data_IF_552491891579
#
_entry.id   IF_552491891579
#
_cell.length_a   1.000
_cell.length_b   1.000
_cell.length_c   1.000
_cell.angle_alpha   90.00
_cell.angle_beta   90.00
_cell.angle_gamma   90.00
#
_symmetry.space_group_name_H-M   'P 1'
#
loop_
_entity.id
_entity.type
_entity.pdbx_description
1 polymer ?
#
# COMPACT_ATOMS: atom_id res chain seq x y z
N UNK A 1 -7.13 9.90 -0.16
CA UNK A 1 -7.95 8.62 0.65
C UNK A 1 -7.23 7.96 1.86
N UNK A 2 -7.75 7.94 2.99
CA UNK A 2 -7.08 7.06 3.68
C UNK A 2 -7.18 5.54 3.71
N UNK A 3 -6.35 4.62 3.63
CA UNK A 3 -6.36 3.31 3.82
C UNK A 3 -6.19 2.24 4.80
N UNK A 4 -6.83 1.82 5.21
CA UNK A 4 -6.25 0.87 6.28
C UNK A 4 -5.98 -0.65 6.14
N UNK A 5 -4.66 -0.97 6.45
CA UNK A 5 -3.56 -2.06 6.05
C UNK A 5 -4.72 -3.07 7.44
N UNK A 6 -4.97 -4.14 6.90
CA UNK A 6 -5.19 -5.59 7.83
C UNK A 6 -5.21 -6.75 7.33
N UNK A 7 -4.16 -6.83 8.55
CA UNK A 7 -3.25 -8.29 8.68
C UNK A 7 -4.52 -9.33 9.14
N UNK A 8 -4.41 -10.68 8.94
CA UNK A 8 -5.28 -11.58 9.58
C UNK A 8 -4.83 -13.24 9.32
N UNK A 9 -4.73 -13.79 10.31
CA UNK A 9 -4.43 -15.31 9.58
C UNK A 9 -5.67 -16.32 8.60
N UNK A 10 -6.94 -15.43 8.81
CA UNK A 10 -7.77 -16.44 8.13
C UNK A 10 -8.58 -15.21 7.02
N UNK A 11 -9.10 -15.36 6.15
CA UNK A 11 -10.59 -14.44 5.90
C UNK A 11 -11.29 -13.64 6.82
N UNK A 12 -11.80 -14.90 7.74
CA UNK A 12 -12.37 -14.23 9.35
C UNK A 12 -12.11 -12.95 9.22
N UNK A 13 -10.35 -13.25 9.67
CA UNK A 13 -9.64 -12.36 10.52
C UNK A 13 -9.71 -11.00 9.24
N UNK A 14 -9.23 -11.13 8.12
CA UNK A 14 -9.04 -9.85 7.36
C UNK A 14 -10.82 -8.86 7.37
N UNK A 15 -11.79 -10.29 7.00
CA UNK A 15 -13.05 -9.38 6.67
C UNK A 15 -13.79 -8.75 8.12
N UNK A 16 -13.19 -9.10 8.72
CA UNK A 16 -13.86 -8.73 10.48
C UNK A 16 -12.62 -7.37 10.56
N UNK A 17 -11.86 -6.94 10.17
CA UNK A 17 -10.65 -6.16 10.33
C UNK A 17 -11.49 -4.96 9.11
N UNK A 18 -11.46 -5.51 8.26
CA UNK A 18 -12.23 -4.15 7.22
C UNK A 18 -13.26 -3.88 7.60
N UNK A 19 -14.32 -4.64 8.23
CA UNK A 19 -15.49 -4.07 8.78
C UNK A 19 -15.65 -3.13 10.10
N UNK A 20 -14.75 -3.88 10.97
CA UNK A 20 -14.65 -2.65 11.47
C UNK A 20 -13.62 -1.11 11.07
N UNK A 21 -12.41 -1.02 10.47
CA UNK A 21 -11.89 0.08 9.75
C UNK A 21 -13.03 0.59 8.78
N UNK A 22 -14.25 -0.05 8.18
CA UNK A 22 -14.67 1.19 7.26
C UNK A 22 -15.50 1.61 7.75
N UNK A 23 -16.62 1.28 9.07
CA UNK A 23 -17.14 1.49 10.27
C UNK A 23 -16.80 3.12 11.04
N UNK A 24 -15.04 3.18 11.03
CA UNK A 24 -14.48 3.63 11.57
C UNK A 24 -14.30 4.71 11.14
N UNK A 25 -14.79 4.89 9.97
CA UNK A 25 -14.41 5.69 8.21
C UNK A 25 -13.20 5.61 7.52
N UNK A 26 -12.55 4.63 7.45
CA UNK A 26 -11.73 4.00 6.45
C UNK A 26 -12.44 4.58 5.03
N UNK A 27 -11.61 4.66 3.81
CA UNK A 27 -12.04 5.62 2.84
C UNK A 27 -11.88 3.97 2.27
N UNK A 28 -10.66 3.20 2.04
CA UNK A 28 -10.38 2.21 1.67
C UNK A 28 -9.50 1.16 2.96
N UNK A 29 -9.81 -0.13 2.00
CA UNK A 29 -9.11 -1.28 3.15
C UNK A 29 -7.79 -2.06 2.43
N UNK A 30 -6.89 -2.37 2.56
CA UNK A 30 -5.79 -2.80 2.08
C UNK A 30 -5.56 -4.60 2.90
N UNK A 31 -6.32 -5.79 2.12
CA UNK A 31 -6.23 -6.91 2.20
C UNK A 31 -4.94 -7.44 2.15
N UNK A 32 -3.95 -7.36 3.14
CA UNK A 32 -2.66 -7.94 3.78
C UNK A 32 -3.00 -9.71 3.21
N UNK A 33 -2.71 -10.24 1.66
CA UNK A 33 -3.07 -11.43 1.53
C UNK A 33 -2.08 -12.42 2.02
N UNK A 34 -0.92 -11.63 1.68
CA UNK A 34 0.45 -12.28 2.43
C UNK A 34 0.70 -12.96 3.73
N UNK A 35 -0.01 -12.48 4.51
CA UNK A 35 -0.27 -12.65 6.29
C UNK A 35 -1.31 -13.64 6.79
N UNK A 36 -2.14 -14.62 5.38
CA UNK A 36 -2.68 -15.36 5.43
C UNK A 36 -2.42 -16.66 6.12
N UNK A 37 -2.47 -17.25 7.12
CA UNK A 37 -1.68 -18.83 6.84
C UNK A 37 -1.97 -19.90 6.08
N UNK A 38 -2.94 -19.72 5.08
CA UNK A 38 -2.88 -20.54 3.75
C UNK A 38 -4.00 -19.25 3.09
N UNK A 39 -3.33 -18.81 1.65
CA UNK A 39 -3.72 -18.19 1.24
C UNK A 39 -4.07 -18.75 -0.09
N UNK A 40 -5.38 -19.12 -0.74
CA UNK A 40 -5.72 -19.84 -1.87
C UNK A 40 -6.83 -18.90 -2.62
N UNK A 41 -5.83 -18.93 -4.02
CA UNK A 41 -6.90 -17.95 -5.21
C UNK A 41 -9.22 -18.61 -5.10
N UNK A 42 -9.37 -19.84 -4.51
CA UNK A 42 -10.47 -20.02 -4.68
C UNK A 42 -11.07 -19.31 -3.08
N UNK A 43 -10.34 -18.94 -2.14
CA UNK A 43 -10.80 -18.29 -0.92
C UNK A 43 -11.11 -16.76 -1.20
N UNK A 44 -10.72 -16.12 -2.32
CA UNK A 44 -10.86 -14.90 -2.12
C UNK A 44 -12.13 -14.03 -2.36
N UNK A 45 -13.01 -14.84 -3.05
CA UNK A 45 -13.64 -14.38 -3.16
C UNK A 45 -14.98 -14.32 -2.32
N UNK A 46 -14.61 -14.92 -1.22
CA UNK A 46 -15.18 -14.18 0.28
C UNK A 46 -15.02 -13.12 0.73
N UNK A 47 -14.36 -12.08 0.30
CA UNK A 47 -14.10 -10.75 0.21
C UNK A 47 -14.87 -10.24 -0.31
N UNK A 48 -15.83 -10.43 -1.23
CA UNK A 48 -16.26 -9.45 -2.09
C UNK A 48 -17.47 -8.47 -1.70
N UNK A 49 -18.10 -8.63 -0.47
CA UNK A 49 -18.46 -7.23 -0.36
C UNK A 49 -17.41 -6.07 0.05
N UNK A 50 -16.92 -6.28 -0.21
CA UNK A 50 -15.32 -5.10 0.50
C UNK A 50 -14.84 -4.68 -1.09
N UNK A 51 -14.97 -5.31 -2.03
CA UNK A 51 -13.85 -4.90 -3.30
C UNK A 51 -13.79 -3.48 -4.26
N UNK A 52 -15.02 -3.33 -3.92
CA UNK A 52 -15.52 -1.92 -4.33
C UNK A 52 -14.32 -0.86 -3.91
N UNK A 53 -14.00 -0.95 -2.45
CA UNK A 53 -13.48 -0.36 -1.46
C UNK A 53 -11.79 -0.87 -1.69
N UNK A 54 -11.33 -2.24 -1.54
CA UNK A 54 -10.24 -2.88 -1.52
C UNK A 54 -9.26 -2.32 -2.28
N UNK A 55 -7.87 -2.48 -1.56
CA UNK A 55 -6.94 -2.92 -2.00
C UNK A 55 -6.25 -4.32 -1.67
N UNK A 56 -6.50 -5.12 -2.88
CA UNK A 56 -5.52 -6.50 -2.76
C UNK A 56 -4.13 -6.55 -2.63
N UNK A 57 -3.38 -6.93 -2.17
CA UNK A 57 -1.66 -6.94 -1.82
C UNK A 57 -1.25 -8.36 -1.60
N UNK A 58 -0.57 -8.79 -2.15
CA UNK A 58 0.24 -10.26 -2.09
C UNK A 58 1.80 -9.20 -1.79
N UNK A 59 2.37 -8.92 -0.47
CA UNK A 59 3.72 -8.55 -0.74
C UNK A 59 4.45 -9.15 -0.53
N UNK A 60 5.62 -9.82 -1.23
CA UNK A 60 6.63 -10.01 -1.20
C UNK A 60 7.96 -10.02 0.08
N UNK A 61 8.19 -11.45 0.69
CA UNK A 61 9.04 -11.18 1.55
C UNK A 61 10.31 -10.15 1.57
N UNK A 62 10.96 -10.07 0.37
CA UNK A 62 11.76 -8.94 0.52
C UNK A 62 11.28 -7.13 0.56
N UNK A 63 10.07 -7.37 0.56
CA UNK A 63 9.19 -5.79 0.72
C UNK A 63 8.99 -5.72 1.70
N UNK A 64 8.84 -6.83 2.91
CA UNK A 64 8.29 -6.84 4.38
C UNK A 64 6.74 -7.50 4.10
N UNK A 65 6.68 -8.15 2.80
CA UNK A 65 5.74 -9.25 2.79
C UNK A 65 6.11 -10.56 3.66
N UNK A 66 4.87 -11.18 4.11
CA UNK A 66 5.06 -12.79 4.42
C UNK A 66 4.50 -13.57 3.87
N UNK A 67 4.58 -13.71 3.05
CA UNK A 67 3.68 -14.83 1.85
C UNK A 67 4.85 -16.00 1.95
N UNK A 68 3.91 -16.94 2.31
CA UNK A 68 4.44 -18.24 2.59
C UNK A 68 4.96 -19.41 1.81
N UNK A 69 4.86 -19.36 0.60
CA UNK A 69 5.37 -20.05 -0.56
C UNK A 69 6.05 -19.38 -1.33
N UNK A 70 6.12 -19.96 -2.69
CA UNK A 70 7.64 -19.73 -3.70
C UNK A 70 6.46 -18.41 -4.74
N UNK A 71 7.79 -18.01 -4.93
CA UNK A 71 7.00 -16.88 -6.02
C UNK A 71 5.66 -17.35 -7.38
N UNK A 72 5.49 -18.49 -7.58
CA UNK A 72 5.35 -19.24 -8.78
C UNK A 72 3.42 -19.31 -8.04
N UNK A 73 3.46 -19.86 -7.08
CA UNK A 73 2.27 -19.64 -6.39
C UNK A 73 2.09 -18.43 -5.39
N UNK A 74 2.80 -17.31 -5.48
CA UNK A 74 2.69 -16.02 -5.30
C UNK A 74 1.84 -15.31 -6.48
N UNK A 75 2.59 -15.49 -7.70
CA UNK A 75 1.53 -14.67 -8.92
C UNK A 75 0.36 -15.77 -9.44
N UNK A 76 0.19 -16.91 -8.90
CA UNK A 76 -1.05 -17.19 -8.81
C UNK A 76 -2.20 -17.04 -8.24
N UNK A 77 -1.80 -16.60 -6.99
CA UNK A 77 -2.39 -15.67 -6.21
C UNK A 77 -3.12 -14.37 -6.44
N UNK A 78 -2.12 -13.62 -7.09
CA UNK A 78 -1.86 -12.39 -7.81
C UNK A 78 -3.32 -12.43 -8.78
N UNK A 79 -2.92 -13.46 -9.73
CA UNK A 79 -4.12 -13.49 -10.87
C UNK A 79 -4.99 -13.76 -10.70
N UNK A 80 -5.56 -14.44 -9.22
CA UNK A 80 -6.63 -14.69 -8.63
C UNK A 80 -7.52 -13.66 -8.09
N UNK A 81 -6.72 -12.86 -7.53
CA UNK A 81 -6.83 -11.44 -7.15
C UNK A 81 -7.01 -10.61 -7.77
N UNK A 82 -6.44 -10.49 -9.33
CA UNK A 82 -6.73 -9.50 -10.22
C UNK A 82 -8.40 -10.04 -10.86
N UNK A 83 -9.04 -11.29 -10.80
CA UNK A 83 -9.96 -11.86 -11.26
C UNK A 83 -10.85 -11.34 -10.15
N UNK A 84 -10.60 -11.33 -8.88
CA UNK A 84 -11.40 -10.44 -8.06
C UNK A 84 -11.96 -9.00 -8.72
N UNK A 85 -11.45 -8.21 -9.22
CA UNK A 85 -11.56 -6.77 -10.03
C UNK A 85 -11.98 -5.88 -8.74
N UNK A 86 -10.67 -6.18 -7.37
CA UNK A 86 -10.76 -4.74 -6.61
C UNK A 86 -10.82 -3.55 -7.13
N UNK A 87 -10.98 -2.65 -6.22
CA UNK A 87 -10.91 -1.53 -6.45
C UNK A 87 -9.23 -0.71 -6.74
N UNK A 88 -8.67 -1.53 -6.26
CA UNK A 88 -7.08 -1.43 -6.34
C UNK A 88 -6.49 -2.97 -6.21
N UNK A 89 -5.14 -2.93 -7.12
CA UNK A 89 -4.35 -4.42 -6.87
C UNK A 89 -2.98 -3.78 -6.87
N UNK A 90 -2.18 -3.94 -5.52
CA UNK A 90 -0.87 -3.74 -5.65
C UNK A 90 0.16 -4.64 -5.98
N UNK A 91 1.01 -4.12 -6.35
CA UNK A 91 2.26 -5.06 -7.31
C UNK A 91 3.38 -4.63 -6.98
N UNK A 92 4.26 -5.35 -6.61
CA UNK A 92 5.44 -4.25 -6.93
C UNK A 92 6.28 -4.12 -8.00
N UNK A 93 7.15 -3.14 -8.48
CA UNK A 93 7.53 -2.62 -9.36
C UNK A 93 8.56 -3.93 -10.20
N UNK A 94 9.37 -4.19 -8.96
CA UNK A 94 9.99 -5.28 -9.89
C UNK A 94 9.23 -6.69 -10.14
N UNK A 95 8.00 -7.25 -9.81
CA UNK A 95 7.09 -8.24 -10.05
C UNK A 95 6.58 -7.52 -11.57
N UNK A 96 6.36 -6.31 -11.76
CA UNK A 96 5.71 -5.61 -12.57
C UNK A 96 6.48 -6.00 -14.47
N UNK A 97 7.77 -5.62 -13.72
CA UNK A 97 8.85 -5.29 -14.90
C UNK A 97 9.41 -6.83 -15.43
N UNK A 98 9.62 -8.10 -14.01
CA UNK A 98 9.73 -8.96 -14.15
C UNK A 98 8.35 -10.04 -15.26
N UNK A 99 7.69 -9.25 -14.98
CA UNK A 99 6.21 -10.62 -15.31
C UNK A 99 5.55 -9.38 -15.81
N UNK A 100 5.45 -8.84 -17.28
CA UNK A 100 4.34 -7.60 -17.83
C UNK A 100 3.41 -8.28 -18.70
N UNK A 101 3.02 -10.07 -18.83
CA UNK A 101 1.93 -10.38 -18.90
C UNK A 101 0.56 -10.55 -17.79
N UNK A 102 0.84 -9.93 -16.41
CA UNK A 102 0.29 -9.13 -15.42
C UNK A 102 -0.69 -8.42 -16.33
N UNK A 103 0.11 -7.22 -16.41
CA UNK A 103 -0.59 -6.22 -17.05
C UNK A 103 -2.04 -6.45 -18.08
N UNK A 104 -2.09 -7.52 -18.65
CA UNK A 104 -2.86 -7.75 -20.19
C UNK A 104 -4.40 -8.19 -19.31
N UNK A 105 -3.84 -8.33 -18.25
CA UNK A 105 -4.94 -8.68 -17.31
C UNK A 105 -5.72 -7.69 -16.34
N UNK A 106 -5.53 -6.71 -15.96
CA UNK A 106 -5.90 -5.48 -15.72
C UNK A 106 -6.62 -5.02 -15.50
N UNK A 107 -7.47 -5.11 -16.62
CA UNK A 107 -8.44 -4.20 -17.74
C UNK A 107 -9.58 -3.55 -17.54
N UNK A 108 -9.77 -4.05 -16.06
CA UNK A 108 -10.56 -2.96 -15.21
C UNK A 108 -10.10 -2.74 -13.68
N UNK A 109 -9.28 -2.97 -13.00
CA UNK A 109 -8.73 -2.87 -12.16
C UNK A 109 -7.65 -2.32 -12.04
N UNK A 110 -7.85 -0.47 -11.06
CA UNK A 110 -6.40 0.45 -11.32
C UNK A 110 -5.54 -0.34 -10.45
N UNK A 111 -4.34 -0.01 -10.95
CA UNK A 111 -2.63 -0.77 -10.36
C UNK A 111 -2.21 0.34 -8.87
N UNK A 112 -1.68 -0.24 -8.36
CA UNK A 112 -0.49 0.83 -7.52
C UNK A 112 0.61 -0.19 -7.55
N UNK A 113 1.18 0.65 -8.27
CA UNK A 113 2.75 -0.09 -8.86
C UNK A 113 3.89 0.54 -7.56
N UNK A 114 4.17 -0.15 -7.12
CA UNK A 114 4.76 0.05 -5.39
C UNK A 114 6.06 -0.42 -5.18
N UNK A 115 7.01 0.29 -4.14
CA UNK A 115 8.72 -0.28 -4.33
C UNK A 115 8.53 0.18 -2.70
N UNK A 116 9.35 -0.63 -2.03
CA UNK A 116 9.94 -0.76 -0.53
C UNK A 116 10.98 -0.77 -0.50
N UNK A 117 11.94 0.13 0.52
CA UNK A 117 13.29 0.23 0.96
C UNK A 117 13.29 -0.17 2.14
N UNK A 118 13.17 -1.90 2.72
CA UNK A 118 13.02 -1.66 4.16
C UNK A 118 14.09 -1.11 5.17
N UNK A 119 15.32 -0.85 4.72
CA UNK A 119 16.44 -0.68 5.29
C UNK A 119 17.28 0.94 5.37
N UNK A 120 16.93 1.56 4.42
CA UNK A 120 16.70 2.61 4.41
C UNK A 120 16.12 3.53 3.26
N UNK A 121 16.35 5.22 3.18
CA UNK A 121 16.26 6.13 1.91
C UNK A 121 17.14 6.59 1.27
N UNK A 122 17.20 6.16 0.12
CA UNK A 122 17.58 6.51 -0.92
C UNK A 122 18.15 7.81 -1.18
N UNK A 123 19.07 8.34 -1.67
CA UNK A 123 19.02 9.51 -2.11
C UNK A 123 17.79 10.25 -3.19
N UNK A 124 17.89 11.42 -3.24
CA UNK A 124 16.38 12.02 -3.73
C UNK A 124 16.31 11.36 -5.00
N UNK A 125 17.57 11.76 -6.30
CA UNK A 125 17.81 11.19 -7.45
C UNK A 125 17.52 9.76 -7.85
N UNK A 126 18.06 9.34 -6.90
CA UNK A 126 17.35 7.45 -7.03
C UNK A 126 15.86 7.23 -7.07
N UNK A 127 15.53 8.11 -5.89
CA UNK A 127 14.38 7.93 -5.43
C UNK A 127 13.08 8.75 -7.00
N UNK A 128 13.59 9.43 -7.78
CA UNK A 128 12.99 9.83 -8.96
C UNK A 128 13.07 9.11 -9.88
N UNK A 129 14.23 8.53 -9.71
CA UNK A 129 14.31 6.89 -10.80
C UNK A 129 13.51 6.05 -10.58
N UNK A 130 12.97 5.87 -9.11
CA UNK A 130 12.27 4.58 -9.04
C UNK A 130 10.55 4.89 -9.65
N UNK A 131 10.30 6.61 -8.66
CA UNK A 131 9.31 6.78 -9.19
C UNK A 131 8.96 7.13 -10.77
N UNK A 132 9.82 6.95 -11.42
CA UNK A 132 9.51 7.79 -13.06
C UNK A 132 9.45 6.03 -13.72
N UNK A 133 10.02 5.05 -13.41
CA UNK A 133 9.74 3.39 -13.31
C UNK A 133 8.61 3.36 -13.15
N UNK A 134 8.20 3.66 -12.05
CA UNK A 134 6.96 3.44 -11.00
C UNK A 134 5.28 4.14 -12.34
N UNK A 135 5.83 4.86 -12.43
CA UNK A 135 4.82 6.17 -13.78
C UNK A 135 4.50 5.41 -14.97
N UNK A 136 5.68 4.57 -15.38
CA UNK A 136 5.39 3.82 -16.48
C UNK A 136 3.90 3.01 -16.12
N UNK A 137 3.67 2.09 -15.49
CA UNK A 137 2.66 1.92 -15.29
C UNK A 137 1.32 3.08 -14.61
N UNK A 138 0.28 2.33 -15.65
CA UNK A 138 -0.96 3.04 -15.45
C UNK A 138 -1.80 2.30 -14.26
N UNK A 139 -1.06 3.71 -13.50
CA UNK A 139 -1.88 3.47 -11.88
C UNK A 139 -1.44 4.97 -10.48
N UNK A 140 -1.11 4.42 -9.21
CA UNK A 140 -0.90 4.76 -8.08
C UNK A 140 0.95 4.72 -8.17
N UNK A 141 1.35 5.32 -8.31
CA UNK A 141 3.09 4.98 -7.84
C UNK A 141 3.19 5.18 -6.44
N UNK A 142 3.85 4.10 -5.30
CA UNK A 142 3.89 4.05 -4.37
C UNK A 142 5.14 3.95 -3.94
N UNK A 143 5.85 4.56 -3.23
CA UNK A 143 7.49 4.05 -3.00
C UNK A 143 7.36 4.85 -0.80
N UNK A 144 7.72 3.56 -0.62
CA UNK A 144 7.96 3.49 0.42
C UNK A 144 9.12 3.20 0.91
N UNK A 145 10.47 4.05 1.71
CA UNK A 145 11.30 3.75 2.46
C UNK A 145 11.10 3.69 4.14
N UNK A 146 12.65 3.52 4.71
CA UNK A 146 12.87 3.67 5.74
C UNK A 146 13.33 4.79 6.46
N UNK A 147 13.09 5.50 7.59
CA UNK A 147 13.96 7.01 7.79
C UNK A 147 15.07 6.44 8.94
N UNK A 148 16.32 6.42 9.16
CA UNK A 148 17.10 5.98 9.32
C UNK A 148 17.42 7.91 10.19
N UNK A 149 17.08 8.93 9.64
CA UNK A 149 17.56 10.23 9.98
C UNK A 149 15.84 11.05 9.69
N UNK A 150 15.76 12.21 10.63
CA UNK A 150 14.92 13.50 10.02
C UNK A 150 14.68 13.79 9.01
N UNK A 151 15.75 13.81 7.80
CA UNK A 151 16.03 14.49 6.76
C UNK A 151 15.91 13.70 5.63
N UNK A 152 15.58 12.25 6.10
CA UNK A 152 14.80 10.81 5.12
C UNK A 152 13.55 11.46 4.47
N UNK A 153 13.01 11.97 5.85
CA UNK A 153 11.49 12.39 5.00
C UNK A 153 11.63 13.44 4.61
N UNK A 154 12.66 14.08 4.34
CA UNK A 154 12.48 15.94 3.34
C UNK A 154 12.84 15.07 1.87
N UNK A 155 13.68 14.26 2.29
CA UNK A 155 13.83 12.99 0.55
C UNK A 155 12.55 12.52 -0.29
N UNK A 156 12.17 12.07 0.93
CA UNK A 156 10.91 11.50 -0.07
C UNK A 156 10.14 12.46 -0.25
N UNK A 157 9.20 13.29 0.81
CA UNK A 157 9.16 14.53 0.06
C UNK A 157 9.28 15.29 -0.98
N UNK A 158 10.38 15.39 -1.56
CA UNK A 158 10.78 15.83 -2.58
C UNK A 158 9.76 15.45 -3.72
N UNK A 159 9.62 13.97 -3.66
CA UNK A 159 8.84 13.27 -4.61
C UNK A 159 7.20 14.10 -4.93
N UNK A 160 6.68 15.30 -4.11
CA UNK A 160 5.85 15.69 -4.25
C UNK A 160 5.85 16.96 -5.08
N UNK A 161 7.03 17.66 -5.54
CA UNK A 161 7.46 18.85 -5.43
C UNK A 161 7.36 18.64 -7.51
N UNK A 162 7.45 17.97 -8.25
CA UNK A 162 7.23 17.74 -9.61
C UNK A 162 5.79 17.70 -10.40
N UNK A 163 5.91 17.81 -11.75
CA UNK A 163 4.82 17.60 -12.33
C UNK A 163 4.10 16.14 -12.33
N UNK A 164 3.23 16.35 -12.66
CA UNK A 164 2.16 15.05 -12.62
C UNK A 164 1.32 14.74 -11.28
N UNK A 165 0.89 13.27 -11.32
CA UNK A 165 -0.22 13.47 -10.33
C UNK A 165 0.56 12.74 -9.11
N UNK A 166 0.23 13.04 -8.12
CA UNK A 166 1.28 13.12 -6.39
C UNK A 166 1.53 11.07 -6.11
N UNK A 167 2.18 10.94 -5.72
CA UNK A 167 2.40 9.36 -5.41
C UNK A 167 2.15 9.30 -4.17
N UNK A 168 2.05 7.67 -3.89
CA UNK A 168 1.47 7.88 -2.54
C UNK A 168 2.99 7.83 -1.91
N UNK A 169 3.58 8.24 -1.47
CA UNK A 169 5.13 8.30 -0.91
C UNK A 169 5.68 8.86 0.36
N UNK A 170 6.31 7.77 1.46
CA UNK A 170 6.07 8.37 2.84
C UNK A 170 7.40 7.04 2.89
N UNK A 171 8.56 7.72 4.61
CA UNK A 171 8.53 6.43 5.23
C UNK A 171 8.22 6.26 6.36
N UNK A 172 8.75 4.44 6.42
CA UNK A 172 8.45 4.15 7.93
C UNK A 172 9.33 4.06 9.20
N UNK A 173 8.69 3.83 10.25
CA UNK A 173 9.88 3.58 11.17
C UNK A 173 9.36 5.07 11.93
N UNK A 174 9.50 5.17 13.21
CA UNK A 174 8.46 6.45 14.10
C UNK A 174 9.61 7.48 13.78
N UNK A 175 11.01 7.55 12.92
CA UNK A 175 11.53 9.12 12.59
C UNK A 175 10.82 9.44 10.90
N UNK A 176 9.98 8.43 10.81
CA UNK A 176 9.29 8.48 9.35
C UNK A 176 7.59 9.23 9.60
N UNK A 177 7.38 8.97 10.76
CA UNK A 177 5.86 9.87 11.09
C UNK A 177 5.63 11.27 10.35
N UNK A 178 6.39 11.57 10.54
CA UNK A 178 7.25 13.22 9.75
C UNK A 178 6.00 12.95 8.43
N UNK A 179 6.91 12.37 7.85
CA UNK A 179 6.57 12.21 6.45
C UNK A 179 5.12 11.89 6.33
N UNK A 180 4.87 10.46 6.51
CA UNK A 180 3.34 10.08 6.45
C UNK A 180 1.75 11.48 7.17
N UNK A 181 2.64 12.44 7.88
CA UNK A 181 1.33 13.21 7.87
C UNK A 181 1.52 14.40 6.76
N UNK A 182 2.59 14.62 6.43
CA UNK A 182 3.06 15.55 5.39
C UNK A 182 2.51 14.77 3.79
N UNK A 183 2.25 13.97 4.13
CA UNK A 183 2.34 13.48 2.69
C UNK A 183 0.80 13.45 2.31
N UNK A 184 0.08 13.40 3.14
CA UNK A 184 -1.49 14.19 3.18
C UNK A 184 -1.65 15.43 2.59
N UNK A 185 -0.72 16.15 3.48
CA UNK A 185 -1.11 17.62 2.42
C UNK A 185 -0.79 18.21 1.76
N UNK A 186 0.61 17.29 1.16
CA UNK A 186 0.98 16.94 -0.21
C UNK A 186 0.00 16.54 -1.33
N UNK A 187 -0.65 15.95 -0.52
CA UNK A 187 -2.23 15.37 -2.13
C UNK A 187 -1.81 13.79 -2.32
N UNK A 188 -0.62 13.07 -1.40
CA UNK A 188 -0.38 12.06 -1.31
C UNK A 188 -2.60 11.10 -1.98
N UNK A 189 -2.63 10.34 -2.77
CA UNK A 189 -3.94 10.01 -3.32
C UNK A 189 -3.93 8.86 -2.40
N UNK A 190 -3.07 8.13 -1.60
CA UNK A 190 -3.63 7.09 -0.47
C UNK A 190 -2.87 7.22 0.45
N UNK A 191 -3.06 7.27 1.73
CA UNK A 191 -2.11 6.99 2.73
C UNK A 191 -2.73 5.91 3.44
N UNK A 192 -2.03 4.87 4.33
CA UNK A 192 -2.13 3.98 4.81
C UNK A 192 -1.44 4.02 6.08
N UNK A 193 -3.08 4.05 7.13
CA UNK A 193 -3.06 3.93 8.64
C UNK A 193 -3.63 2.74 9.13
N UNK A 194 -3.66 2.51 10.19
CA UNK A 194 -3.95 0.92 11.34
C UNK A 194 -4.95 1.24 11.98
N UNK A 195 -5.97 -0.02 11.90
CA UNK A 195 -6.68 -0.38 12.90
C UNK A 195 -5.97 0.29 14.39
N UNK A 196 -6.54 1.15 15.63
CA UNK A 196 -6.08 0.72 16.66
C UNK A 196 -5.73 -0.20 17.40
N UNK A 197 -4.29 -0.18 17.49
CA UNK A 197 -3.35 -1.22 18.12
C UNK A 197 -2.89 -1.87 17.52
N UNK A 198 -3.45 -1.76 16.07
CA UNK A 198 -3.06 -3.36 15.27
C UNK A 198 -1.95 -2.57 13.61
N UNK A 199 -1.28 -2.28 13.84
CA UNK A 199 0.19 -1.71 13.12
C UNK A 199 0.05 -2.67 12.36
N UNK A 200 0.57 -2.80 10.86
CA UNK A 200 1.24 -3.64 9.99
C UNK A 200 2.76 -3.16 9.85
N UNK A 201 2.70 -1.57 10.00
CA UNK A 201 4.17 -1.85 9.37
C UNK A 201 4.96 -0.42 10.51
N UNK A 202 6.29 -0.03 11.05
CA UNK A 202 6.46 0.88 11.87
C UNK A 202 6.43 2.24 11.23
N UNK A 203 5.53 2.88 12.39
CA UNK A 203 4.85 4.53 12.16
C UNK A 203 3.73 4.70 11.73
N UNK A 204 3.36 3.69 11.68
CA UNK A 204 1.50 3.71 10.96
C UNK A 204 0.82 4.70 12.01
N UNK A 205 0.18 5.50 11.63
CA UNK A 205 -0.78 6.76 12.43
C UNK A 205 -2.02 5.56 12.39
N UNK A 206 -2.47 5.43 13.34
CA UNK A 206 -3.83 4.91 13.88
C UNK A 206 -5.18 5.54 12.91
N UNK A 207 -6.19 4.94 12.49
CA UNK A 207 -7.07 5.44 12.09
C UNK A 207 -7.19 6.82 12.81
N UNK A 208 -8.04 6.55 13.82
CA UNK A 208 -8.38 7.85 14.56
C UNK A 208 -7.63 8.96 14.35
N UNK A 209 -6.64 9.17 14.72
CA UNK A 209 -5.44 9.67 14.78
C UNK A 209 -5.57 10.31 13.63
N UNK A 210 -5.15 9.51 12.30
CA UNK A 210 -5.04 10.00 11.14
C UNK A 210 -6.60 10.86 10.53
N UNK A 211 -7.54 10.14 10.89
CA UNK A 211 -9.13 11.30 10.28
C UNK A 211 -8.71 12.56 10.94
N UNK A 212 -8.75 12.83 12.34
CA UNK A 212 -8.37 14.15 12.59
C UNK A 212 -7.16 14.87 12.30
N UNK A 213 -6.05 14.58 11.71
CA UNK A 213 -5.14 15.14 11.45
C UNK A 213 -5.79 15.80 10.04
N UNK A 214 -5.87 14.73 9.23
CA UNK A 214 -6.79 14.88 7.70
C UNK A 214 -7.66 16.14 7.77
N UNK A 215 -8.80 16.17 8.92
CA UNK A 215 -9.39 17.25 9.36
C UNK A 215 -9.35 18.63 9.42
N UNK A 216 -7.84 18.91 10.17
CA UNK A 216 -7.08 20.03 10.54
C UNK A 216 -6.40 20.62 9.34
N UNK A 217 -5.52 19.46 8.61
CA UNK A 217 -4.66 19.86 7.35
C UNK A 217 -5.58 20.01 6.48
N UNK A 218 -6.63 19.68 5.82
CA UNK A 218 -7.80 20.31 5.07
C UNK A 218 -8.09 21.73 5.11
N UNK A 219 -8.19 22.39 6.86
CA UNK A 219 -8.28 23.72 6.73
C UNK A 219 -7.51 24.57 7.02
N UNK A 220 -6.32 24.08 6.87
CA UNK A 220 -4.84 25.03 7.24
C UNK A 220 -4.10 25.01 5.94
#
# INVERSE_FOLDING_TARGET
MLCTSISGQSIDDLSSGAGEALSIGSDLVEFRLDTLRDPRPGSLGQLATFLDRAVLTVRRPGEGGRFPGTESERLTLIRAAIDQKPAYLDIELETLESYPDLLSSLSSTRLIASWHDLGRTPPAGDLTRVLQRARNYRGVPKIVTTATSPADNLSVLSLYKGSGEPPAAFCMGELGIFSRVMAMKYGSPISYVSLPGRSVAPGQLDLKTALELRRRLSNA
#
